data_IF_426316898702
#
_entry.id   IF_426316898702
#
_cell.length_a   1.000
_cell.length_b   1.000
_cell.length_c   1.000
_cell.angle_alpha   90.00
_cell.angle_beta   90.00
_cell.angle_gamma   90.00
#
_symmetry.space_group_name_H-M   'P 1'
#
loop_
_entity.id
_entity.type
_entity.pdbx_description
1 polymer ?
#
# COMPACT_ATOMS: atom_id res chain seq x y z
N UNK A 1 6.80 -34.52 -3.47
CA UNK A 1 5.66 -33.93 -1.99
C UNK A 1 6.23 -33.93 -1.10
N UNK A 2 6.51 -32.67 -0.20
CA UNK A 2 6.82 -32.59 0.78
C UNK A 2 6.42 -33.23 2.03
N UNK A 3 7.55 -34.06 2.95
CA UNK A 3 6.90 -34.85 3.76
C UNK A 3 6.37 -34.16 5.64
N UNK A 4 5.83 -32.64 5.09
CA UNK A 4 5.41 -31.68 6.02
C UNK A 4 4.23 -32.38 6.65
N UNK A 5 3.82 -32.88 7.51
CA UNK A 5 2.98 -33.62 8.37
C UNK A 5 2.03 -32.16 8.96
N UNK A 6 0.68 -32.11 9.01
CA UNK A 6 0.22 -30.86 9.73
C UNK A 6 -0.07 -31.26 11.77
N UNK A 7 0.41 -29.98 12.20
CA UNK A 7 0.50 -30.78 13.71
C UNK A 7 -1.04 -30.22 14.08
N UNK A 8 -1.28 -31.07 15.15
CA UNK A 8 -2.51 -30.62 16.08
C UNK A 8 -3.01 -29.06 16.40
N UNK A 9 -1.88 -28.29 17.09
CA UNK A 9 -1.45 -27.23 16.90
C UNK A 9 -0.10 -26.70 16.43
N UNK A 10 -0.75 -25.42 15.60
CA UNK A 10 0.71 -24.95 15.10
C UNK A 10 1.82 -24.07 16.19
N UNK A 11 2.49 -23.95 16.00
CA UNK A 11 3.62 -23.16 17.20
C UNK A 11 4.91 -22.90 15.96
N UNK A 12 5.00 -21.91 16.25
CA UNK A 12 6.15 -21.04 15.64
C UNK A 12 7.43 -21.45 15.80
N UNK A 13 8.15 -21.75 14.51
CA UNK A 13 9.49 -22.44 14.29
C UNK A 13 10.79 -21.66 14.79
N UNK A 14 11.47 -21.90 15.12
CA UNK A 14 12.35 -20.70 15.59
C UNK A 14 13.02 -20.07 14.69
N UNK A 15 13.12 -20.45 13.51
CA UNK A 15 13.37 -19.91 12.46
C UNK A 15 12.37 -20.02 10.89
N UNK A 16 11.69 -18.87 10.87
CA UNK A 16 11.01 -18.88 9.23
C UNK A 16 11.75 -18.83 8.40
N UNK A 17 12.84 -18.34 8.11
CA UNK A 17 13.67 -18.38 6.85
C UNK A 17 13.20 -16.91 6.50
N UNK A 18 13.98 -16.79 5.13
CA UNK A 18 13.46 -15.33 4.46
C UNK A 18 14.20 -13.93 5.16
N UNK A 19 14.00 -13.15 4.05
CA UNK A 19 13.96 -11.94 4.68
C UNK A 19 13.17 -11.31 5.55
N UNK A 20 12.56 -11.61 5.71
CA UNK A 20 11.79 -11.57 6.94
C UNK A 20 11.67 -12.21 8.16
N UNK A 21 11.93 -13.34 8.13
CA UNK A 21 12.27 -14.41 9.09
C UNK A 21 11.99 -13.84 10.72
N UNK A 22 13.42 -12.81 10.64
CA UNK A 22 13.69 -12.81 12.41
C UNK A 22 12.93 -11.69 12.62
N UNK A 23 11.46 -10.77 11.95
CA UNK A 23 10.82 -9.64 12.15
C UNK A 23 8.93 -10.45 12.57
N UNK A 24 8.99 -11.33 11.66
CA UNK A 24 7.83 -11.79 12.46
C UNK A 24 7.78 -12.40 13.42
N UNK A 25 6.23 -12.30 14.12
CA UNK A 25 6.07 -13.11 14.96
C UNK A 25 4.19 -13.06 15.29
N UNK A 26 4.27 -14.49 16.26
CA UNK A 26 2.73 -14.23 16.39
C UNK A 26 2.19 -13.49 17.21
N UNK A 27 2.87 -12.53 17.74
CA UNK A 27 2.69 -11.48 18.65
C UNK A 27 2.40 -10.39 18.18
N UNK A 28 1.07 -9.59 19.07
CA UNK A 28 1.28 -7.97 18.81
C UNK A 28 1.73 -7.13 19.61
N UNK A 29 1.92 -5.67 19.64
CA UNK A 29 2.04 -4.54 20.49
C UNK A 29 3.17 -3.98 20.34
N UNK A 30 4.09 -3.49 20.74
CA UNK A 30 5.08 -2.80 21.29
C UNK A 30 6.42 -3.56 21.78
N UNK A 31 7.50 -4.06 21.24
CA UNK A 31 8.42 -4.62 21.39
C UNK A 31 9.78 -4.06 22.19
N UNK A 32 9.77 -2.64 21.85
CA UNK A 32 10.71 -1.71 22.98
C UNK A 32 10.15 -0.69 22.81
N UNK A 33 10.84 0.70 23.68
CA UNK A 33 10.43 2.00 23.57
C UNK A 33 11.11 2.48 22.38
N UNK A 34 10.13 3.58 22.08
CA UNK A 34 10.23 4.42 20.80
C UNK A 34 9.89 5.57 21.08
N UNK A 35 10.50 6.40 20.68
CA UNK A 35 9.93 7.89 20.85
C UNK A 35 10.05 8.61 19.51
N UNK A 36 8.65 8.91 18.21
CA UNK A 36 8.72 9.05 17.00
C UNK A 36 8.74 10.61 17.23
N UNK A 37 10.00 11.04 16.21
CA UNK A 37 10.04 12.83 15.65
C UNK A 37 8.40 12.98 15.52
N UNK A 38 8.00 14.70 15.50
CA UNK A 38 7.11 15.19 15.22
C UNK A 38 7.91 16.41 14.79
N UNK A 39 7.66 17.31 13.47
CA UNK A 39 7.75 18.50 13.17
C UNK A 39 6.65 19.46 12.86
N UNK A 40 6.50 20.19 12.02
CA UNK A 40 5.55 21.60 12.66
C UNK A 40 4.03 21.21 11.79
N UNK A 41 4.17 20.63 10.53
CA UNK A 41 3.62 20.34 9.53
C UNK A 41 2.64 19.51 9.96
N UNK A 42 0.59 20.04 9.30
CA UNK A 42 -0.11 19.71 9.81
C UNK A 42 -0.67 18.16 9.88
N UNK A 43 0.77 17.72 8.90
CA UNK A 43 0.18 15.96 8.91
C UNK A 43 1.53 14.79 8.87
N UNK A 44 1.73 14.52 9.88
CA UNK A 44 3.06 13.73 10.63
C UNK A 44 2.67 12.03 10.14
N UNK A 45 3.75 11.49 8.54
CA UNK A 45 3.64 10.89 8.40
C UNK A 45 4.73 9.65 8.46
N UNK A 46 4.26 8.42 8.81
CA UNK A 46 5.78 7.45 9.37
C UNK A 46 5.20 6.27 8.14
N UNK A 47 6.17 6.26 7.32
CA UNK A 47 6.10 5.41 6.27
C UNK A 47 7.10 4.99 5.47
N UNK A 48 7.19 4.31 4.49
CA UNK A 48 8.65 3.71 3.31
C UNK A 48 8.16 3.19 1.82
N UNK A 49 8.54 3.84 0.84
CA UNK A 49 8.08 3.98 -0.38
C UNK A 49 7.71 2.41 -1.01
N UNK A 50 7.21 1.83 -0.02
CA UNK A 50 6.63 0.48 -0.44
C UNK A 50 5.07 1.21 -1.32
N UNK A 51 4.40 -0.19 -1.75
CA UNK A 51 3.57 0.08 -2.68
C UNK A 51 2.12 0.84 -1.71
N UNK A 52 1.78 0.21 -0.37
CA UNK A 52 1.54 1.09 0.76
C UNK A 52 1.57 2.32 0.72
N UNK A 53 2.85 2.29 0.99
CA UNK A 53 3.35 3.85 1.84
C UNK A 53 3.40 5.16 0.51
N UNK A 54 3.39 4.82 -0.78
CA UNK A 54 3.05 5.59 -1.62
C UNK A 54 2.06 5.89 -1.70
N UNK A 55 0.84 5.60 -1.39
CA UNK A 55 -0.59 5.56 -1.72
C UNK A 55 -0.82 6.77 -0.80
N UNK A 56 -0.09 6.68 0.43
CA UNK A 56 -0.07 8.58 1.29
C UNK A 56 0.42 9.87 1.13
N UNK A 57 1.54 9.35 0.53
CA UNK A 57 2.54 10.75 -0.15
C UNK A 57 1.89 10.89 -1.71
N UNK A 58 1.41 10.05 -2.25
CA UNK A 58 0.79 10.41 -3.78
C UNK A 58 -0.36 11.30 -2.94
N UNK A 59 -1.31 10.67 -2.44
CA UNK A 59 -2.73 11.31 -2.03
C UNK A 59 -2.30 13.06 -1.11
N UNK A 60 -1.16 12.97 -0.71
CA UNK A 60 -0.59 14.67 -0.03
C UNK A 60 -0.10 15.43 -1.28
N UNK A 61 0.35 14.85 -2.38
CA UNK A 61 0.50 15.40 -2.68
C UNK A 61 -0.05 15.81 -4.32
N UNK A 62 -1.14 14.98 -4.59
CA UNK A 62 -2.68 15.08 -5.05
C UNK A 62 -3.55 16.13 -4.94
N UNK A 63 -3.50 16.67 -3.39
CA UNK A 63 -4.44 17.43 -2.62
C UNK A 63 -3.46 19.20 -2.72
N UNK A 64 -2.27 18.85 -2.86
CA UNK A 64 -1.70 20.24 -2.91
C UNK A 64 -1.65 20.99 -4.33
N UNK A 65 -1.15 19.77 -5.39
CA UNK A 65 -1.56 19.77 -6.64
C UNK A 65 -3.17 20.67 -6.64
N UNK A 66 -4.30 20.08 -6.29
CA UNK A 66 -5.49 21.00 -5.99
C UNK A 66 -5.73 22.04 -5.55
N UNK A 67 -4.52 23.00 -5.02
CA UNK A 67 -4.39 23.75 -4.43
C UNK A 67 -5.35 23.58 -2.70
N UNK A 68 -5.05 22.50 -2.14
CA UNK A 68 -5.62 22.25 -0.63
C UNK A 68 -3.85 22.50 -0.04
N UNK A 69 -3.94 23.04 1.36
CA UNK A 69 -2.66 23.32 2.59
C UNK A 69 -2.91 22.09 3.15
N UNK A 70 -2.21 20.56 2.13
CA UNK A 70 -2.09 19.77 2.97
C UNK A 70 -0.38 19.40 3.08
N UNK A 71 0.18 20.03 4.42
CA UNK A 71 1.85 20.07 4.64
C UNK A 71 1.61 18.91 5.38
N UNK A 72 3.20 18.41 4.92
CA UNK A 72 3.57 16.89 5.41
C UNK A 72 4.79 16.83 6.04
N UNK A 73 5.20 16.38 7.70
CA UNK A 73 6.43 15.95 7.13
C UNK A 73 6.17 14.23 7.08
N UNK A 74 7.21 13.50 6.29
CA UNK A 74 7.88 11.87 5.79
C UNK A 74 8.56 11.26 6.86
N UNK A 75 8.38 10.88 7.90
CA UNK A 75 9.69 10.10 8.49
C UNK A 75 9.73 8.76 7.96
N UNK A 76 11.06 8.18 7.65
CA UNK A 76 10.83 6.80 7.39
C UNK A 76 10.69 6.04 8.62
N UNK A 77 9.84 4.66 8.30
CA UNK A 77 10.36 3.49 8.99
C UNK A 77 11.09 2.57 8.02
N UNK A 78 12.23 2.17 8.92
CA UNK A 78 12.84 1.00 8.56
C UNK A 78 12.54 -0.49 9.23
N UNK A 79 11.48 -0.89 8.03
CA UNK A 79 10.68 -2.30 8.40
C UNK A 79 11.30 -3.39 8.49
N UNK A 80 12.78 -3.17 7.60
CA UNK A 80 13.97 -4.14 7.85
C UNK A 80 14.65 -4.48 9.21
N UNK A 81 14.30 -3.08 9.84
CA UNK A 81 15.02 -2.96 11.26
C UNK A 81 13.95 -3.12 12.31
N UNK A 82 12.80 -2.93 11.66
CA UNK A 82 11.85 -3.74 13.06
C UNK A 82 11.34 -1.64 13.77
N UNK A 83 11.58 -0.73 13.04
CA UNK A 83 11.38 0.29 13.62
C UNK A 83 9.46 0.54 13.78
N UNK A 84 8.77 -0.26 13.05
CA UNK A 84 7.58 -0.46 13.27
C UNK A 84 6.53 -1.03 14.20
N UNK A 85 7.46 -1.51 15.54
CA UNK A 85 7.42 -2.37 16.36
C UNK A 85 7.44 -1.23 17.30
N UNK A 86 8.14 -0.48 17.73
CA UNK A 86 8.42 0.83 18.47
C UNK A 86 7.19 1.18 19.53
N UNK A 87 7.05 1.11 20.46
CA UNK A 87 5.90 1.83 21.24
C UNK A 87 5.20 2.92 20.82
N UNK A 88 5.94 4.21 20.02
CA UNK A 88 4.78 5.12 19.48
C UNK A 88 4.61 4.89 18.13
N UNK A 89 4.81 3.99 17.37
CA UNK A 89 4.37 3.91 16.28
C UNK A 89 3.10 2.34 16.55
N UNK A 90 3.38 2.23 17.42
CA UNK A 90 2.45 1.00 17.60
C UNK A 90 1.09 1.78 18.12
N UNK A 91 1.33 2.37 19.03
CA UNK A 91 0.48 3.98 19.42
C UNK A 91 -0.42 4.09 18.58
N UNK A 92 0.25 5.02 17.30
CA UNK A 92 -0.66 5.27 16.05
C UNK A 92 -1.34 3.48 15.10
N UNK A 93 -0.65 2.58 14.99
CA UNK A 93 -0.73 1.62 14.34
C UNK A 93 -0.66 0.57 15.00
N UNK A 94 -1.86 -0.32 15.84
CA UNK A 94 -1.64 -1.37 16.72
C UNK A 94 -1.55 -2.60 16.15
N UNK A 95 -1.33 -2.62 14.41
CA UNK A 95 -1.27 -3.71 13.52
C UNK A 95 0.46 -3.33 12.84
N UNK A 96 1.39 -2.59 13.66
CA UNK A 96 2.62 -2.30 13.37
C UNK A 96 2.74 -2.71 11.94
N UNK A 97 2.05 -1.61 10.87
CA UNK A 97 2.53 -1.78 9.70
C UNK A 97 2.61 -0.95 9.33
N UNK A 98 2.74 0.28 7.97
CA UNK A 98 3.31 1.05 7.64
C UNK A 98 2.14 1.00 6.15
N UNK A 99 1.91 2.40 6.05
CA UNK A 99 1.94 3.97 6.37
C UNK A 99 1.05 4.02 7.39
N UNK A 100 1.30 4.88 8.45
CA UNK A 100 0.62 5.45 9.74
C UNK A 100 0.91 6.95 9.53
N UNK A 101 0.11 7.52 9.67
CA UNK A 101 -0.55 8.99 10.38
C UNK A 101 -0.81 9.52 11.00
N UNK A 102 -0.90 11.07 11.99
CA UNK A 102 -1.05 11.58 12.86
C UNK A 102 -1.46 12.97 11.99
N UNK A 103 -2.88 13.24 12.43
CA UNK A 103 -3.38 14.79 11.78
C UNK A 103 -3.25 15.53 13.32
N UNK A 104 -2.46 16.37 13.26
CA UNK A 104 -1.97 17.56 14.33
C UNK A 104 -2.93 18.80 13.73
N UNK A 105 -3.62 18.93 12.87
CA UNK A 105 -4.72 19.89 12.58
C UNK A 105 -5.49 21.04 13.50
N UNK A 106 -5.96 20.03 14.37
CA UNK A 106 -7.11 20.21 14.86
C UNK A 106 -6.46 20.35 16.89
N UNK A 107 -7.71 20.74 17.74
CA UNK A 107 -6.96 20.39 19.31
C UNK A 107 -6.57 19.21 19.66
N UNK A 108 -6.91 18.18 18.93
CA UNK A 108 -6.38 16.71 19.28
C UNK A 108 -6.05 16.00 18.26
N UNK A 109 -4.71 16.00 18.43
CA UNK A 109 -4.10 14.33 17.44
C UNK A 109 -4.80 13.64 17.15
N UNK A 110 -5.70 13.59 15.86
CA UNK A 110 -5.99 12.04 15.32
C UNK A 110 -5.26 11.11 14.96
N UNK A 111 -4.81 9.67 15.47
CA UNK A 111 -4.11 8.93 14.63
C UNK A 111 -4.81 8.14 13.27
N UNK A 112 -4.57 7.88 12.19
CA UNK A 112 -5.48 7.27 11.16
C UNK A 112 -4.27 6.49 10.46
N UNK A 113 -4.39 4.90 10.21
CA UNK A 113 -4.07 4.03 10.15
C UNK A 113 -4.79 3.26 8.58
N UNK A 114 -4.08 2.46 8.45
CA UNK A 114 -4.43 1.64 7.04
C UNK A 114 -4.30 2.44 5.85
N UNK A 115 -3.62 2.07 4.91
CA UNK A 115 -3.06 3.10 3.50
C UNK A 115 -4.66 3.02 2.92
N UNK A 116 -5.43 2.51 2.67
CA UNK A 116 -6.72 2.83 2.07
C UNK A 116 -7.62 3.94 3.22
N UNK A 117 -8.03 4.08 3.80
CA UNK A 117 -8.50 4.44 5.46
C UNK A 117 -7.34 5.90 5.65
N UNK A 118 -6.43 6.05 5.25
CA UNK A 118 -5.81 7.29 4.94
C UNK A 118 -6.29 8.37 3.77
N UNK A 119 -6.53 7.45 2.94
CA UNK A 119 -6.31 7.88 1.64
C UNK A 119 -7.88 8.00 1.82
N UNK A 120 -8.93 7.69 2.21
CA UNK A 120 -10.14 7.77 2.65
C UNK A 120 -10.92 8.97 3.49
N UNK A 121 -9.77 9.16 4.94
CA UNK A 121 -9.44 9.91 5.63
C UNK A 121 -9.64 11.86 4.53
N UNK A 122 -8.02 11.87 4.24
CA UNK A 122 -7.58 12.58 3.74
C UNK A 122 -8.81 13.28 2.37
N UNK A 123 -9.37 12.26 1.52
CA UNK A 123 -10.64 12.74 0.67
C UNK A 123 -11.77 12.99 1.66
N UNK A 124 -12.10 12.87 2.49
CA UNK A 124 -13.27 13.06 3.29
C UNK A 124 -12.84 14.58 3.69
N UNK A 125 -11.66 14.76 4.70
CA UNK A 125 -11.70 16.06 5.11
C UNK A 125 -11.47 17.46 4.11
N UNK A 126 -11.03 16.94 2.86
CA UNK A 126 -10.94 17.71 2.36
C UNK A 126 -11.58 18.03 0.51
N UNK A 127 -12.99 17.44 0.83
CA UNK A 127 -13.71 16.92 -0.09
C UNK A 127 -13.01 16.67 -1.28
N UNK A 128 -12.10 16.21 -1.34
CA UNK A 128 -10.84 16.15 -2.82
C UNK A 128 -11.19 14.80 -3.33
N UNK A 129 -10.83 14.58 -4.75
CA UNK A 129 -10.31 12.80 -5.35
C UNK A 129 -11.68 11.97 -4.43
N UNK A 130 -12.85 12.58 -3.74
CA UNK A 130 -13.92 11.36 -3.99
C UNK A 130 -15.27 12.00 -4.30
N UNK A 131 -16.40 11.64 -5.23
CA UNK A 131 -17.71 12.24 -5.46
C UNK A 131 -18.37 12.62 -4.01
N UNK A 132 -19.71 13.62 -4.11
CA UNK A 132 -20.35 13.89 -3.24
C UNK A 132 -21.84 12.88 -3.71
N UNK A 133 -21.71 12.65 -4.94
CA UNK A 133 -23.16 11.61 -5.47
C UNK A 133 -22.70 10.39 -4.67
N UNK A 134 -24.52 9.65 -3.85
CA UNK A 134 -24.16 9.02 -3.11
C UNK A 134 -23.95 7.28 -4.94
N UNK A 135 -24.57 7.47 -5.52
CA UNK A 135 -24.01 6.42 -6.00
C UNK A 135 -22.14 6.24 -6.80
N UNK A 136 -22.06 7.45 -7.35
CA UNK A 136 -20.62 7.58 -8.04
C UNK A 136 -19.64 7.35 -6.36
N UNK A 137 -19.98 7.72 -5.06
CA UNK A 137 -18.95 7.87 -4.03
C UNK A 137 -19.00 6.06 -3.23
N UNK A 138 -20.08 5.60 -3.87
CA UNK A 138 -20.34 3.97 -3.47
C UNK A 138 -19.38 3.03 -4.67
N UNK A 139 -19.21 3.33 -6.21
CA UNK A 139 -18.57 3.19 -6.82
C UNK A 139 -17.12 3.22 -6.56
N UNK A 140 -16.69 4.36 -6.06
CA UNK A 140 -15.03 4.30 -5.65
C UNK A 140 -14.94 3.62 -4.11
N UNK A 141 -15.76 3.86 -3.11
CA UNK A 141 -15.67 3.09 -1.94
C UNK A 141 -15.55 1.70 -2.30
N UNK A 142 -16.33 1.29 -3.67
CA UNK A 142 -16.28 -0.35 -3.78
C UNK A 142 -14.80 -0.93 -4.58
N UNK A 143 -14.09 -0.04 -4.98
CA UNK A 143 -13.08 -0.04 -5.73
C UNK A 143 -11.58 -0.13 -4.83
N UNK A 144 -12.03 0.74 -3.42
CA UNK A 144 -10.99 1.09 -2.64
C UNK A 144 -11.06 0.09 -1.71
N UNK A 145 -11.91 -0.28 -1.62
CA UNK A 145 -12.26 -2.03 -0.48
C UNK A 145 -12.02 -3.22 -1.02
N UNK A 146 -12.03 -3.06 -2.36
CA UNK A 146 -11.74 -4.14 -3.46
C UNK A 146 -10.34 -4.21 -3.03
N UNK A 147 -9.98 -3.11 -3.33
CA UNK A 147 -8.28 -3.23 -3.47
C UNK A 147 -7.60 -3.54 -2.35
N UNK A 148 -8.29 -3.33 -1.03
CA UNK A 148 -7.71 -3.76 0.61
C UNK A 148 -7.94 -4.99 0.83
N UNK A 149 -8.91 -5.64 -0.12
CA UNK A 149 -9.09 -7.04 -0.28
C UNK A 149 -8.51 -8.15 -1.20
N UNK A 150 -7.84 -7.56 -1.86
CA UNK A 150 -7.14 -8.31 -3.35
C UNK A 150 -5.34 -7.96 -3.14
N UNK A 151 -5.20 -6.79 -2.26
CA UNK A 151 -3.42 -6.97 -2.00
C UNK A 151 -3.05 -7.85 -1.65
N UNK A 152 -3.48 -8.89 -0.10
CA UNK A 152 -2.98 -9.44 0.08
C UNK A 152 -2.62 -10.78 -0.38
N UNK A 153 -3.40 -10.88 -1.61
CA UNK A 153 -3.38 -11.78 -2.61
C UNK A 153 -1.89 -11.87 -3.17
N UNK A 154 -1.85 -10.66 -3.41
CA UNK A 154 -0.87 -10.40 -4.55
C UNK A 154 0.84 -9.92 -3.62
N UNK A 155 0.74 -9.00 -2.42
CA UNK A 155 1.95 -8.93 -1.98
C UNK A 155 2.41 -10.44 -0.80
N UNK A 156 1.17 -10.56 -0.06
CA UNK A 156 1.54 -11.45 0.66
C UNK A 156 1.11 -12.69 -0.10
N UNK A 157 0.27 -12.97 -0.55
CA UNK A 157 0.51 -14.69 -1.80
C UNK A 157 1.35 -14.61 -2.55
N UNK A 158 1.74 -13.65 -4.25
CA UNK A 158 2.13 -14.05 -4.85
C UNK A 158 3.67 -13.25 -5.06
N UNK A 159 3.62 -12.48 -4.04
CA UNK A 159 5.19 -11.74 -4.37
C UNK A 159 5.82 -12.27 -2.95
N UNK A 160 5.32 -12.23 -2.17
CA UNK A 160 5.71 -13.52 -0.75
C UNK A 160 6.55 -15.06 -1.36
N UNK A 161 5.68 -15.79 -2.30
CA UNK A 161 6.71 -17.09 -2.66
C UNK A 161 6.78 -16.64 -4.28
N UNK A 162 6.50 -15.65 -4.90
CA UNK A 162 7.70 -15.20 -5.91
C UNK A 162 9.17 -14.69 -5.56
N UNK A 163 9.02 -13.72 -4.38
CA UNK A 163 9.87 -12.90 -4.39
C UNK A 163 10.67 -13.11 -3.33
N UNK A 164 9.92 -13.48 -2.42
CA UNK A 164 10.23 -13.28 -0.68
C UNK A 164 11.01 -14.70 -0.18
N UNK A 165 10.32 -15.71 -0.26
CA UNK A 165 10.37 -16.79 0.57
C UNK A 165 11.50 -17.55 0.18
N UNK A 166 12.36 -17.98 1.43
CA UNK A 166 13.49 -18.41 1.17
C UNK A 166 13.53 -20.02 -0.61
N UNK A 167 12.69 -20.50 -0.92
CA UNK A 167 12.12 -22.07 -1.25
C UNK A 167 11.19 -21.19 -2.39
N UNK A 168 11.29 -21.77 -3.32
CA UNK A 168 10.59 -21.95 -4.77
C UNK A 168 9.69 -23.09 -4.48
N UNK A 169 8.47 -22.61 -4.43
CA UNK A 169 7.32 -23.87 -4.07
C UNK A 169 6.04 -23.75 -5.25
N UNK A 170 6.55 -24.71 -6.14
CA UNK A 170 5.53 -24.39 -7.12
C UNK A 170 4.02 -23.96 -7.03
N UNK A 171 3.58 -25.56 -6.49
CA UNK A 171 2.24 -25.06 -6.06
C UNK A 171 1.48 -23.56 -5.32
N UNK A 172 2.35 -22.60 -4.93
CA UNK A 172 1.88 -21.99 -4.29
C UNK A 172 2.09 -20.60 -5.06
N UNK A 173 3.61 -20.49 -6.15
CA UNK A 173 3.88 -19.58 -6.91
C UNK A 173 2.48 -19.94 -8.16
N UNK A 174 2.19 -21.20 -8.51
CA UNK A 174 1.27 -21.03 -9.54
C UNK A 174 -0.35 -20.80 -8.92
N UNK A 175 -0.49 -21.23 -7.75
CA UNK A 175 -1.83 -20.59 -7.25
C UNK A 175 -2.25 -19.36 -7.35
N UNK A 176 -0.70 -18.44 -6.70
CA UNK A 176 -0.90 -17.06 -6.19
C UNK A 176 -0.60 -15.91 -7.55
N UNK A 177 0.02 -16.64 -8.69
CA UNK A 177 -0.32 -16.30 -9.98
C UNK A 177 -1.09 -16.29 -10.66
N UNK A 178 -1.84 -17.36 -10.79
CA UNK A 178 -3.19 -17.19 -11.12
C UNK A 178 -4.50 -16.33 -10.72
N UNK A 179 -4.39 -15.91 -9.59
CA UNK A 179 -5.12 -14.96 -8.88
C UNK A 179 -4.76 -13.82 -9.02
N UNK A 180 -3.14 -13.56 -9.12
CA UNK A 180 -2.67 -12.42 -9.52
C UNK A 180 -3.09 -11.79 -11.37
N UNK A 181 -3.14 -13.13 -11.82
CA UNK A 181 -3.72 -12.51 -13.32
C UNK A 181 -5.15 -12.29 -13.37
N UNK A 182 -6.33 -12.93 -12.60
CA UNK A 182 -7.36 -12.88 -12.64
C UNK A 182 -7.81 -11.56 -11.98
N UNK A 183 -6.75 -10.76 -10.83
CA UNK A 183 -6.95 -9.23 -10.72
C UNK A 183 -6.58 -8.52 -11.89
N UNK A 184 -5.66 -8.76 -12.86
CA UNK A 184 -5.43 -8.12 -13.47
C UNK A 184 -5.94 -8.00 -14.94
N UNK A 185 -6.41 -8.96 -15.35
CA UNK A 185 -7.49 -9.25 -16.23
C UNK A 185 -8.86 -8.78 -15.56
N UNK A 186 -9.28 -8.57 -14.71
CA UNK A 186 -10.53 -7.64 -14.27
C UNK A 186 -10.27 -6.89 -14.23
N UNK A 187 -9.07 -5.83 -13.63
CA UNK A 187 -9.04 -4.47 -14.34
C UNK A 187 -8.88 -3.97 -15.57
N UNK A 188 -8.29 -5.00 -16.05
CA UNK A 188 -8.13 -4.49 -17.77
C UNK A 188 -9.35 -4.27 -18.46
N UNK A 189 -10.38 -4.73 -18.15
CA UNK A 189 -11.72 -5.23 -18.41
C UNK A 189 -12.35 -3.92 -18.55
N UNK A 190 -12.53 -3.46 -17.06
CA UNK A 190 -13.33 -2.55 -16.52
C UNK A 190 -13.01 -1.30 -16.75
N UNK A 191 -11.28 -0.93 -16.99
CA UNK A 191 -10.34 -0.07 -17.71
C UNK A 191 -10.98 0.10 -19.51
N UNK A 192 -11.48 -0.84 -19.95
CA UNK A 192 -11.96 -0.93 -21.46
C UNK A 192 -12.95 -0.35 -21.79
N UNK A 193 -13.79 0.37 -20.69
CA UNK A 193 -14.90 1.25 -20.88
C UNK A 193 -14.69 1.99 -20.45
N UNK A 194 -13.94 2.66 -19.18
CA UNK A 194 -13.75 3.78 -18.51
C UNK A 194 -12.04 4.47 -18.41
N UNK A 195 -11.85 5.75 -18.05
CA UNK A 195 -10.79 6.15 -18.34
C UNK A 195 -10.24 6.18 -16.76
N UNK A 196 -11.03 6.15 -15.59
CA UNK A 196 -10.43 5.77 -14.48
C UNK A 196 -11.14 4.18 -13.61
N UNK A 197 -10.88 3.67 -12.80
CA UNK A 197 -11.66 2.77 -12.51
C UNK A 197 -12.87 3.00 -11.23
N UNK A 198 -13.29 3.83 -11.19
CA UNK A 198 -14.67 4.07 -10.65
C UNK A 198 -15.46 5.03 -11.88
N UNK A 199 -14.84 5.59 -13.04
CA UNK A 199 -15.83 6.24 -13.65
C UNK A 199 -14.75 7.38 -14.68
N UNK A 200 -15.66 8.39 -14.77
CA UNK A 200 -14.54 9.33 -15.62
C UNK A 200 -13.41 10.47 -14.89
N UNK A 201 -13.92 10.39 -13.42
CA UNK A 201 -12.99 10.87 -12.39
C UNK A 201 -12.22 10.73 -11.98
N UNK A 202 -10.34 10.69 -11.87
CA UNK A 202 -9.68 10.31 -10.92
C UNK A 202 -10.11 10.52 -9.56
N UNK A 203 -9.56 9.09 -8.67
CA UNK A 203 -10.08 9.36 -7.33
C UNK A 203 -9.40 8.34 -6.83
N UNK A 204 -9.31 8.32 -5.43
CA UNK A 204 -8.73 7.61 -4.35
C UNK A 204 -8.95 6.16 -4.39
N UNK A 205 -9.74 5.64 -5.19
CA UNK A 205 -9.47 4.32 -5.87
C UNK A 205 -8.33 4.05 -7.07
N UNK A 206 -8.36 4.68 -7.25
CA UNK A 206 -6.94 5.21 -8.58
C UNK A 206 -5.59 4.95 -8.31
N UNK A 207 -5.60 5.97 -7.05
CA UNK A 207 -4.17 5.68 -6.01
C UNK A 207 -3.85 4.70 -5.50
N UNK A 208 -5.37 3.85 -4.84
CA UNK A 208 -4.94 2.70 -4.19
C UNK A 208 -4.54 1.61 -5.20
N UNK A 209 -5.40 1.46 -6.14
CA UNK A 209 -5.14 0.23 -7.18
C UNK A 209 -3.56 0.75 -7.60
N UNK A 210 -2.95 2.06 -8.65
CA UNK A 210 -2.34 1.98 -9.21
C UNK A 210 -0.70 1.95 -8.01
N UNK A 211 -0.83 2.10 -6.85
CA UNK A 211 0.33 1.77 -6.25
C UNK A 211 1.03 0.37 -5.88
N UNK A 212 -0.38 -0.13 -6.21
CA UNK A 212 0.08 -1.86 -6.65
C UNK A 212 0.27 -2.30 -7.92
N UNK A 213 -1.14 -2.15 -8.95
CA UNK A 213 -1.37 -2.69 -9.84
C UNK A 213 -0.70 -2.02 -11.30
N UNK A 214 -0.44 -0.53 -11.07
CA UNK A 214 0.28 0.41 -11.93
C UNK A 214 1.61 0.45 -11.63
N UNK A 215 2.19 -0.10 -10.64
CA UNK A 215 3.80 -0.17 -10.28
C UNK A 215 3.77 -1.88 -10.86
N UNK A 216 3.57 -2.76 -10.69
CA UNK A 216 3.76 -4.27 -11.15
C UNK A 216 3.51 -4.44 -12.62
N UNK A 217 2.50 -2.88 -13.32
CA UNK A 217 2.11 -2.72 -14.78
C UNK A 217 3.56 -2.29 -15.57
N UNK A 218 3.94 -1.46 -14.67
CA UNK A 218 5.97 -1.24 -15.00
C UNK A 218 6.87 -1.91 -14.42
N UNK A 219 6.97 -3.35 -13.79
CA UNK A 219 7.43 -4.56 -13.64
C UNK A 219 8.45 -3.36 -12.57
N UNK A 220 7.86 -2.55 -11.59
CA UNK A 220 8.52 -1.72 -10.21
C UNK A 220 8.06 -2.11 -9.05
N UNK A 221 7.76 -3.61 -8.66
CA UNK A 221 7.09 -3.95 -7.51
C UNK A 221 8.40 -5.13 -7.09
N UNK A 222 8.52 -5.86 -8.08
CA UNK A 222 9.79 -7.33 -7.78
C UNK A 222 10.06 -7.58 -9.17
N UNK A 223 11.40 -7.87 -9.13
CA UNK A 223 11.92 -7.75 -10.33
C UNK A 223 11.74 -9.26 -11.30
N UNK A 224 11.55 -9.03 -12.24
CA UNK A 224 10.82 -9.75 -13.48
C UNK A 224 9.52 -10.32 -12.89
N UNK A 225 8.45 -9.21 -12.17
CA UNK A 225 7.31 -10.29 -11.88
C UNK A 225 6.31 -9.34 -12.56
N UNK A 226 6.35 -8.81 -13.84
CA UNK A 226 5.89 -8.14 -14.74
C UNK A 226 5.91 -8.67 -16.04
N UNK A 227 7.08 -9.59 -16.19
CA UNK A 227 7.47 -10.06 -17.30
C UNK A 227 6.70 -11.78 -16.78
N UNK A 228 6.99 -12.40 -16.10
CA UNK A 228 6.47 -13.60 -15.42
C UNK A 228 5.00 -13.65 -15.50
N UNK A 229 3.97 -12.77 -14.94
CA UNK A 229 2.74 -12.50 -15.36
C UNK A 229 2.36 -12.09 -16.49
N UNK A 230 3.12 -11.60 -17.92
CA UNK A 230 2.94 -11.21 -19.16
C UNK A 230 1.93 -9.88 -19.06
N UNK A 231 2.12 -9.14 -17.58
CA UNK A 231 1.48 -7.93 -17.65
C UNK A 231 1.38 -6.91 -18.90
N UNK A 232 2.09 -7.28 -20.07
CA UNK A 232 2.22 -6.55 -21.35
C UNK A 232 0.52 -6.84 -22.19
N UNK A 233 0.50 -7.78 -21.80
CA UNK A 233 -0.94 -8.55 -22.91
C UNK A 233 -2.24 -7.55 -22.00
N UNK A 234 -2.49 -7.27 -20.90
CA UNK A 234 -3.55 -5.92 -20.20
C UNK A 234 -3.22 -4.53 -20.70
N UNK A 235 -3.71 -4.51 -22.17
CA UNK A 235 -3.47 -2.95 -22.82
C UNK A 235 -4.34 -1.48 -22.10
N UNK A 236 -5.37 -1.97 -21.85
CA UNK A 236 -6.27 -0.78 -21.21
C UNK A 236 -5.47 -0.68 -19.48
N UNK A 237 -4.99 -1.55 -19.13
CA UNK A 237 -4.42 -1.30 -17.66
C UNK A 237 -3.42 -0.71 -17.88
N UNK A 238 -2.36 -1.09 -18.73
CA UNK A 238 -1.27 -0.40 -19.32
C UNK A 238 -1.32 1.36 -19.52
N UNK A 239 -2.57 1.52 -20.57
CA UNK A 239 -2.67 2.72 -21.15
C UNK A 239 -3.12 4.08 -19.89
N UNK A 240 -3.95 3.05 -18.78
CA UNK A 240 -4.50 3.40 -17.34
C UNK A 240 -2.96 3.36 -16.45
N UNK A 241 -2.62 2.75 -16.30
CA UNK A 241 -0.75 3.40 -15.51
C UNK A 241 -0.31 3.73 -15.96
N UNK A 242 0.40 4.51 -17.37
CA UNK A 242 1.19 5.79 -18.04
C UNK A 242 0.22 6.61 -17.51
N UNK A 243 -0.65 6.97 -18.16
CA UNK A 243 -1.89 8.07 -17.81
C UNK A 243 -1.60 8.22 -16.02
N UNK A 244 -1.87 7.52 -15.22
CA UNK A 244 -1.47 8.49 -14.08
C UNK A 244 0.27 8.20 -13.46
N UNK A 245 0.62 7.22 -13.65
CA UNK A 245 2.31 7.70 -14.00
C UNK A 245 2.77 9.11 -14.20
N UNK A 246 2.01 9.66 -15.38
CA UNK A 246 2.75 11.14 -15.92
C UNK A 246 1.98 12.23 -15.51
N UNK A 247 1.27 11.94 -13.76
CA UNK A 247 0.96 12.84 -13.23
C UNK A 247 1.94 13.80 -12.69
N UNK A 248 2.15 15.45 -12.22
CA UNK A 248 2.98 15.61 -11.37
C UNK A 248 3.25 15.23 -10.37
N UNK A 249 1.65 15.23 -9.40
CA UNK A 249 1.62 15.33 -7.94
C UNK A 249 2.20 13.56 -7.84
N UNK A 250 1.88 12.58 -8.55
CA UNK A 250 2.12 11.19 -8.41
C UNK A 250 3.76 10.83 -8.68
N UNK A 251 3.83 11.94 -9.69
CA UNK A 251 6.05 11.61 -9.40
C UNK A 251 6.65 12.11 -8.49
N UNK A 252 6.13 13.54 -7.82
CA UNK A 252 6.36 14.08 -6.90
C UNK A 252 6.13 12.75 -5.50
N UNK A 253 4.89 12.21 -5.14
CA UNK A 253 4.87 11.53 -4.29
C UNK A 253 5.29 10.19 -4.08
N UNK A 254 6.24 9.45 -5.63
CA UNK A 254 7.43 9.15 -5.81
C UNK A 254 8.89 9.30 -5.02
N UNK A 255 9.04 10.48 -5.32
CA UNK A 255 10.43 10.89 -4.95
C UNK A 255 10.34 12.05 -2.99
N UNK A 256 9.49 11.70 -2.46
CA UNK A 256 9.44 12.48 -1.65
C UNK A 256 10.50 12.06 -0.79
N UNK A 257 11.63 12.68 -0.27
CA UNK A 257 12.20 13.23 1.14
C UNK A 257 11.84 12.50 2.11
N UNK A 258 12.46 11.47 2.54
CA UNK A 258 12.51 10.93 4.08
C UNK A 258 12.94 11.78 5.24
N UNK A 259 12.37 12.00 6.53
CA UNK A 259 13.30 12.32 7.41
C UNK A 259 13.76 11.45 7.96
N UNK A 260 14.58 11.11 8.70
CA UNK A 260 14.81 9.54 9.51
C UNK A 260 14.64 9.73 10.91
N UNK A 261 14.11 8.46 11.73
CA UNK A 261 13.66 9.25 13.02
C UNK A 261 14.55 8.59 13.98
N UNK A 262 15.54 8.26 13.23
CA UNK A 262 16.81 8.59 14.45
C UNK A 262 17.48 10.04 14.71
N UNK A 263 17.43 11.00 15.66
CA UNK A 263 17.36 12.06 15.89
C UNK A 263 18.16 12.24 17.02
#
# INVERSE_FOLDING_TARGET
MSDYQLPEVWEAPSQMGGAWGGLNQPTAGARFEQTLPKGDQPFQLYTLPTPNGIKATIMLEELKELGVDAGYDAYRIKIGEGDQFGSDFVAINPNSKIPAMLDQSGDQAIRVFESANILLYLAEKFGKLIPTDPAKRTEVLNWLFWQTGAAPFLGGGFGHFFHYAPEKIEYAINRFAMEAKRQLDLLDKELATKPYIAGDDYTIADIAIWSWYGRLAQDKVWDRAGIFLNVKEYKHLQAWTEKIANRPAVQRGLEVEYKEIDA
#
